data_IF_227469995889
#
_entry.id   IF_227469995889
#
_cell.length_a   1.000
_cell.length_b   1.000
_cell.length_c   1.000
_cell.angle_alpha   90.00
_cell.angle_beta   90.00
_cell.angle_gamma   90.00
#
_symmetry.space_group_name_H-M   'P 1'
#
loop_
_entity.id
_entity.type
_entity.pdbx_description
1 polymer ?
#
# COMPACT_ATOMS: atom_id res chain seq x y z
N UNK A 1 -13.06 21.86 17.63
CA UNK A 1 -12.85 20.58 17.27
C UNK A 1 -11.84 20.66 16.10
N UNK A 2 -10.73 20.87 15.77
CA UNK A 2 -9.67 20.82 15.01
C UNK A 2 -9.85 19.55 13.91
N UNK A 3 -10.19 19.77 12.46
CA UNK A 3 -10.01 18.91 11.64
C UNK A 3 -8.65 18.85 11.51
N UNK A 4 -8.27 17.33 11.81
CA UNK A 4 -6.55 16.91 11.34
C UNK A 4 -6.60 16.16 9.79
N UNK A 5 -7.00 17.60 8.94
CA UNK A 5 -6.47 17.23 7.53
C UNK A 5 -5.29 16.47 7.16
N UNK A 6 -4.92 15.15 7.01
CA UNK A 6 -3.19 14.54 6.56
C UNK A 6 -2.78 15.33 5.98
N UNK A 7 -2.00 15.80 6.10
CA UNK A 7 -1.16 16.83 5.08
C UNK A 7 0.30 15.45 4.95
N UNK A 8 0.73 15.12 3.54
CA UNK A 8 2.30 14.87 3.80
C UNK A 8 3.08 15.72 4.25
N UNK A 9 4.17 15.13 5.05
CA UNK A 9 4.97 16.65 5.34
C UNK A 9 5.90 17.18 4.18
N UNK A 10 5.49 18.54 3.86
CA UNK A 10 6.14 19.32 2.57
C UNK A 10 7.91 19.64 3.11
N UNK A 11 8.75 18.62 1.93
CA UNK A 11 10.03 18.65 1.98
C UNK A 11 10.52 17.35 2.18
N UNK A 12 10.99 17.24 0.45
CA UNK A 12 11.86 15.53 0.25
C UNK A 12 11.10 14.72 -0.13
N UNK A 13 10.21 14.35 -1.42
CA UNK A 13 9.79 13.46 -2.06
C UNK A 13 10.57 11.87 -1.82
N UNK A 14 11.28 11.64 -0.90
CA UNK A 14 12.34 10.42 -1.01
C UNK A 14 11.58 8.89 -0.45
N UNK A 15 11.03 8.38 -1.29
CA UNK A 15 10.92 6.77 -1.04
C UNK A 15 11.12 6.06 0.60
N UNK A 16 10.27 6.24 1.10
CA UNK A 16 10.10 5.57 2.63
C UNK A 16 11.23 4.69 2.48
N UNK A 17 12.38 4.36 3.46
CA UNK A 17 13.71 3.51 3.97
C UNK A 17 12.70 1.65 3.41
N UNK A 18 11.43 1.44 4.58
CA UNK A 18 11.23 0.27 4.60
C UNK A 18 10.50 -0.23 3.12
N UNK A 19 10.21 0.90 2.20
CA UNK A 19 9.44 0.28 0.90
C UNK A 19 10.90 0.18 -0.04
N UNK A 20 12.22 0.92 -0.05
CA UNK A 20 13.26 0.76 -0.46
C UNK A 20 13.91 -0.89 0.05
N UNK A 21 14.23 -1.18 1.27
CA UNK A 21 14.28 -2.36 1.45
C UNK A 21 13.52 -3.66 0.71
N UNK A 22 12.37 -3.35 0.54
CA UNK A 22 11.26 -4.70 0.18
C UNK A 22 11.88 -4.50 -1.42
N UNK A 23 12.10 -3.39 -1.93
CA UNK A 23 12.68 -3.37 -3.98
C UNK A 23 13.79 -3.98 -3.89
N UNK A 24 14.57 -4.15 -3.11
CA UNK A 24 15.80 -4.85 -3.10
C UNK A 24 15.73 -6.41 -2.63
N UNK A 25 14.89 -6.73 -2.36
CA UNK A 25 14.47 -8.53 -2.33
C UNK A 25 14.15 -9.14 -3.84
N UNK A 26 14.57 -10.26 -4.09
CA UNK A 26 13.62 -11.05 -4.62
C UNK A 26 13.17 -11.75 -4.45
N UNK A 27 11.72 -11.48 -4.91
CA UNK A 27 10.20 -12.20 -4.06
C UNK A 27 10.17 -13.34 -5.48
N UNK A 28 10.50 -13.25 -6.51
CA UNK A 28 10.12 -14.29 -7.54
C UNK A 28 8.92 -14.35 -7.95
N UNK A 29 8.18 -13.43 -7.91
CA UNK A 29 6.82 -13.10 -8.32
C UNK A 29 6.85 -11.41 -8.85
N UNK A 30 6.45 -11.14 -9.66
CA UNK A 30 5.94 -10.15 -10.93
C UNK A 30 5.15 -9.56 -9.89
N UNK A 31 5.70 -8.24 -8.58
CA UNK A 31 5.49 -7.49 -7.61
C UNK A 31 4.61 -6.19 -8.66
N UNK A 32 3.64 -5.99 -8.34
CA UNK A 32 2.98 -4.78 -8.86
C UNK A 32 3.00 -3.09 -7.95
N UNK A 33 3.14 -3.47 -6.87
CA UNK A 33 3.41 -1.90 -6.12
C UNK A 33 4.22 -2.79 -4.60
N UNK A 34 4.65 -1.66 -4.28
CA UNK A 34 4.83 -1.93 -3.03
C UNK A 34 4.52 -0.62 -2.07
N UNK A 35 3.62 -1.54 -0.91
CA UNK A 35 2.10 -0.58 0.18
C UNK A 35 3.29 -0.31 1.01
N UNK A 36 3.00 0.91 1.71
CA UNK A 36 3.85 2.14 2.93
C UNK A 36 2.01 2.62 3.39
N UNK A 37 2.35 2.43 5.19
CA UNK A 37 0.61 2.41 5.69
C UNK A 37 -0.40 2.17 5.47
N UNK A 38 0.11 0.44 4.96
CA UNK A 38 -1.29 -0.42 4.26
C UNK A 38 -2.03 -0.09 5.55
N UNK A 39 -3.86 -1.03 4.78
CA UNK A 39 -4.38 -1.37 5.72
C UNK A 39 -5.17 -1.90 4.99
N UNK A 40 -6.31 -3.64 6.05
CA UNK A 40 -7.13 -3.70 4.97
C UNK A 40 -8.22 -3.32 5.68
N UNK A 41 -9.00 -2.69 4.23
CA UNK A 41 -10.57 -2.48 4.50
C UNK A 41 -10.91 -4.20 4.72
N UNK A 42 -11.51 -4.34 5.47
CA UNK A 42 -12.48 -5.46 5.92
C UNK A 42 -13.77 -5.58 5.19
N UNK A 43 -14.10 -4.92 5.05
CA UNK A 43 -15.54 -4.58 4.63
C UNK A 43 -15.63 -4.95 3.08
N UNK A 44 -14.33 -4.28 2.23
CA UNK A 44 -14.44 -4.53 0.69
C UNK A 44 -13.37 -5.68 0.54
N UNK A 45 -13.09 -5.81 1.27
CA UNK A 45 -11.91 -7.27 1.57
C UNK A 45 -10.62 -6.92 0.33
N UNK A 46 -10.06 -5.02 0.93
CA UNK A 46 -8.98 -4.87 -0.34
C UNK A 46 -8.06 -3.83 0.33
N UNK A 47 -6.79 -3.83 0.17
CA UNK A 47 -5.81 -2.74 1.07
C UNK A 47 -5.70 -1.75 0.55
N UNK A 48 -5.64 -0.64 1.20
CA UNK A 48 -5.35 0.81 1.32
C UNK A 48 -4.41 1.13 1.52
N UNK A 49 -3.53 2.35 1.25
CA UNK A 49 -2.08 2.78 1.21
C UNK A 49 -1.63 3.51 0.38
N UNK A 50 -0.23 4.01 0.74
CA UNK A 50 0.64 4.24 -0.54
C UNK A 50 1.06 3.58 -1.25
N UNK A 51 1.02 3.18 -2.33
CA UNK A 51 1.62 2.59 -3.16
C UNK A 51 2.59 2.64 -4.07
N UNK A 52 4.35 2.49 -3.86
CA UNK A 52 5.05 3.35 -4.84
C UNK A 52 5.37 2.14 -5.78
N UNK A 53 6.24 2.33 -6.98
CA UNK A 53 7.11 1.76 -7.56
C UNK A 53 6.11 0.84 -8.55
N UNK A 54 4.92 1.07 -8.93
CA UNK A 54 4.44 0.32 -9.65
C UNK A 54 4.77 -0.02 -10.91
N UNK A 55 4.63 -1.26 -11.32
CA UNK A 55 5.02 -1.78 -12.62
C UNK A 55 5.25 -1.73 -13.66
N UNK A 56 3.96 -0.42 -13.87
CA UNK A 56 3.70 -0.20 -15.09
C UNK A 56 4.88 1.55 -15.13
N UNK A 57 5.32 1.83 -14.36
CA UNK A 57 6.22 3.20 -14.37
C UNK A 57 4.82 3.88 -13.25
N UNK A 58 4.09 3.87 -13.00
CA UNK A 58 2.98 4.96 -11.96
C UNK A 58 3.95 4.97 -10.73
N UNK A 59 3.32 6.20 -10.14
CA UNK A 59 3.63 5.76 -9.01
C UNK A 59 4.81 5.78 -7.94
N UNK A 60 5.78 6.13 -8.73
CA UNK A 60 6.98 6.02 -8.27
C UNK A 60 7.18 7.13 -6.90
N UNK A 61 6.94 8.01 -7.33
CA UNK A 61 7.09 9.22 -5.66
C UNK A 61 6.18 8.96 -4.62
N UNK A 62 5.16 7.76 -4.84
CA UNK A 62 4.16 7.05 -3.90
C UNK A 62 2.24 8.02 -4.46
N UNK A 63 1.73 7.10 -4.68
CA UNK A 63 0.33 7.73 -4.39
C UNK A 63 -0.51 6.86 -3.58
N UNK A 64 -1.69 7.51 -2.90
CA UNK A 64 -2.73 6.83 -2.00
C UNK A 64 -3.94 5.72 -3.19
N UNK A 65 -3.68 4.29 -2.57
CA UNK A 65 -4.71 3.63 -3.37
C UNK A 65 -5.53 2.77 -2.55
N UNK A 66 -6.73 2.06 -3.42
CA UNK A 66 -7.54 1.69 -2.85
C UNK A 66 -7.58 0.72 -4.08
N UNK A 67 -6.63 -0.66 -3.60
CA UNK A 67 -6.74 -2.19 -4.31
C UNK A 67 -8.28 -2.25 -4.90
N UNK A 68 -8.21 -3.29 -5.63
CA UNK A 68 -9.51 -4.36 -5.75
C UNK A 68 -9.41 -5.33 -4.99
N UNK A 69 -10.42 -6.34 -4.79
CA UNK A 69 -10.96 -7.19 -4.09
C UNK A 69 -9.62 -8.05 -3.81
N UNK A 70 -8.88 -8.39 -2.44
CA UNK A 70 -7.55 -9.62 -2.34
C UNK A 70 -8.76 -11.00 -2.51
N UNK A 71 -7.44 -11.50 -3.34
CA UNK A 71 -8.02 -13.11 -3.50
C UNK A 71 -8.07 -13.81 -2.54
N UNK A 72 -6.31 -13.18 -1.78
CA UNK A 72 -5.36 -14.00 -0.49
C UNK A 72 -4.28 -12.89 -0.05
N UNK A 73 -3.26 -13.53 0.92
CA UNK A 73 -1.97 -12.87 1.15
C UNK A 73 -1.35 -14.51 1.87
N UNK A 74 0.25 -14.08 1.68
CA UNK A 74 1.50 -15.64 2.27
C UNK A 74 2.03 -14.13 2.31
N UNK A 75 3.06 -14.68 2.82
CA UNK A 75 4.47 -14.67 3.43
C UNK A 75 5.50 -14.72 2.89
N UNK A 76 6.65 -13.89 2.80
CA UNK A 76 8.02 -14.28 1.70
C UNK A 76 8.71 -13.52 1.97
N UNK A 77 10.02 -13.82 2.56
CA UNK A 77 11.39 -13.03 2.58
C UNK A 77 11.17 -12.42 3.88
N UNK A 78 9.87 -12.48 4.85
CA UNK A 78 9.87 -11.93 5.85
C UNK A 78 9.00 -10.36 5.69
N UNK A 79 8.05 -10.63 4.05
CA UNK A 79 7.33 -9.63 3.81
C UNK A 79 6.04 -10.12 3.63
N UNK A 80 4.83 -9.35 4.55
CA UNK A 80 3.71 -9.90 3.76
C UNK A 80 3.01 -9.74 2.66
N UNK A 81 2.96 -10.47 1.78
CA UNK A 81 2.04 -9.82 0.58
C UNK A 81 0.38 -10.61 -0.07
N UNK A 82 0.48 -9.47 -0.89
CA UNK A 82 -0.96 -10.26 -1.29
C UNK A 82 -1.63 -9.81 -2.79
N UNK A 83 -1.92 -10.94 -3.21
CA UNK A 83 -2.68 -11.26 -4.52
C UNK A 83 -4.12 -10.89 -4.59
N UNK A 84 -4.22 -9.80 -5.53
CA UNK A 84 -5.59 -9.15 -5.26
C UNK A 84 -6.19 -10.04 -6.81
N UNK A 85 -7.74 -9.96 -6.78
CA UNK A 85 -8.52 -10.90 -7.68
C UNK A 85 -7.87 -10.37 -9.46
N UNK A 86 -7.89 -9.44 -9.61
CA UNK A 86 -7.23 -8.95 -11.45
C UNK A 86 -5.67 -9.29 -11.07
N UNK A 87 -4.90 -10.01 -10.59
CA UNK A 87 -3.78 -11.05 -10.67
C UNK A 87 -2.65 -10.05 -9.90
N UNK A 88 -2.99 -8.56 -9.68
CA UNK A 88 -1.96 -7.66 -9.22
C UNK A 88 -1.68 -8.18 -7.79
N UNK A 89 0.11 -8.24 -7.36
CA UNK A 89 0.47 -8.40 -6.27
C UNK A 89 1.13 -6.99 -5.82
N UNK A 90 0.49 -7.09 -4.33
CA UNK A 90 1.25 -5.98 -3.78
C UNK A 90 2.15 -6.49 -2.04
N UNK A 91 3.27 -5.90 -2.39
CA UNK A 91 4.40 -6.21 -0.88
C UNK A 91 3.85 -4.94 0.08
N UNK A 92 3.41 -5.42 1.24
CA UNK A 92 3.28 -4.58 1.98
C UNK A 92 4.62 -4.45 3.33
N UNK A 93 4.91 -3.20 3.19
CA UNK A 93 6.48 -2.54 3.51
C UNK A 93 6.29 -2.11 5.10
N UNK A 94 4.86 -1.59 5.57
CA UNK A 94 4.90 -0.96 6.67
C UNK A 94 3.18 -0.92 6.60
N UNK A 95 2.43 -1.44 7.87
CA UNK A 95 1.45 -1.14 8.23
C UNK A 95 0.91 0.09 8.51
N UNK A 96 -0.10 0.62 9.08
CA UNK A 96 -0.70 2.27 9.28
C UNK A 96 -0.96 1.75 10.61
N UNK A 97 -0.31 2.39 11.42
CA UNK A 97 -0.63 2.12 13.39
C UNK A 97 -1.57 2.14 13.75
N UNK A 98 -2.57 2.86 13.21
CA UNK A 98 -4.08 2.83 13.25
C UNK A 98 -5.33 2.25 12.48
N UNK A 99 -5.94 1.39 12.62
CA UNK A 99 -7.21 0.56 12.43
C UNK A 99 -7.91 1.56 11.20
N UNK A 100 -8.04 1.47 9.91
CA UNK A 100 -8.21 1.96 9.00
C UNK A 100 -9.57 3.45 9.48
N UNK A 101 -9.43 4.45 9.90
CA UNK A 101 -10.41 5.36 10.42
C UNK A 101 -11.24 5.93 9.36
N UNK A 102 -12.64 6.24 9.38
CA UNK A 102 -13.01 6.89 8.34
C UNK A 102 -13.04 7.80 7.63
N UNK A 103 -11.88 8.20 7.34
CA UNK A 103 -11.43 9.14 6.54
C UNK A 103 -10.71 7.95 4.75
N UNK A 104 -10.76 6.54 5.38
CA UNK A 104 -10.84 6.00 4.13
C UNK A 104 -12.49 5.53 3.54
N UNK A 105 -13.02 5.72 4.16
CA UNK A 105 -15.10 6.42 4.05
C UNK A 105 -15.23 6.80 3.14
N UNK A 106 -14.16 8.49 2.84
CA UNK A 106 -14.96 9.14 1.54
C UNK A 106 -14.46 8.96 0.76
N UNK A 107 -13.70 7.73 -0.39
CA UNK A 107 -14.58 7.48 -1.31
C UNK A 107 -15.58 6.41 -1.83
N UNK A 108 -16.85 7.08 -1.30
CA UNK A 108 -17.99 6.46 -1.80
C UNK A 108 -18.03 7.23 -2.94
N UNK A 109 -18.50 6.57 -4.06
CA UNK A 109 -18.98 6.88 -5.47
C UNK A 109 -20.08 6.22 -4.86
#
# INVERSE_FOLDING_TARGET
MKESVWRPASGACTEPESVSRARAVKFGSLITGYLYHAAIDLHLSCLVGIVYGESRGRFEDGAIIRSSRLEGGWEQEGYRLYRTVNGSIYVVCDWASVEPDSRFASFSL
#
